data_IF_530274717018
#
_entry.id   IF_530274717018
#
_cell.length_a   1.000
_cell.length_b   1.000
_cell.length_c   1.000
_cell.angle_alpha   90.00
_cell.angle_beta   90.00
_cell.angle_gamma   90.00
#
_symmetry.space_group_name_H-M   'P 1'
#
loop_
_entity.id
_entity.type
_entity.pdbx_description
1 polymer ?
#
# COMPACT_ATOMS: atom_id res chain seq x y z
N UNK A 1 -23.88 -17.05 -25.71
CA UNK A 1 -22.43 -16.84 -25.53
C UNK A 1 -22.50 -15.67 -24.21
N UNK A 2 -21.70 -15.62 -23.55
CA UNK A 2 -21.47 -14.48 -22.89
C UNK A 2 -20.44 -13.47 -23.06
N UNK A 3 -20.31 -12.33 -22.85
CA UNK A 3 -19.03 -11.34 -22.83
C UNK A 3 -18.22 -11.30 -21.45
N UNK A 4 -17.40 -11.63 -21.52
CA UNK A 4 -16.08 -11.04 -20.55
C UNK A 4 -15.45 -10.05 -20.96
N UNK A 5 -14.94 -8.92 -20.09
CA UNK A 5 -14.44 -7.83 -19.97
C UNK A 5 -13.08 -8.51 -20.34
N UNK A 6 -12.00 -7.95 -21.03
CA UNK A 6 -10.60 -8.75 -20.73
C UNK A 6 -9.89 -7.96 -19.73
N UNK A 7 -9.12 -9.05 -18.80
CA UNK A 7 -8.61 -8.46 -17.42
C UNK A 7 -6.86 -7.06 -17.61
N UNK A 8 -6.88 -7.36 -18.75
CA UNK A 8 -5.66 -6.70 -19.30
C UNK A 8 -6.47 -5.16 -19.51
N UNK A 9 -6.98 -5.32 -20.93
CA UNK A 9 -7.42 -3.64 -21.53
C UNK A 9 -9.14 -3.24 -21.34
N UNK A 10 -9.12 -4.23 -21.14
CA UNK A 10 -10.92 -4.15 -20.53
C UNK A 10 -11.93 -4.79 -22.05
N UNK A 11 -11.18 -4.89 -23.36
CA UNK A 11 -12.05 -4.78 -24.49
C UNK A 11 -12.81 -6.48 -24.56
N UNK A 12 -13.68 -6.45 -25.24
CA UNK A 12 -14.85 -7.95 -25.27
C UNK A 12 -14.36 -9.40 -25.47
N UNK A 13 -14.36 -9.97 -24.66
CA UNK A 13 -14.34 -11.37 -25.48
C UNK A 13 -15.42 -12.11 -24.88
N UNK A 14 -15.82 -13.03 -26.57
CA UNK A 14 -16.59 -13.87 -26.56
C UNK A 14 -16.51 -15.31 -25.61
N UNK A 15 -17.24 -15.85 -24.87
CA UNK A 15 -16.77 -16.86 -24.21
C UNK A 15 -18.27 -17.77 -24.61
N UNK A 16 -17.61 -19.39 -24.39
CA UNK A 16 -18.03 -20.75 -24.35
C UNK A 16 -17.96 -21.18 -23.13
N UNK A 17 -18.84 -21.88 -22.92
CA UNK A 17 -18.78 -22.07 -21.34
C UNK A 17 -17.80 -23.13 -21.26
N UNK A 18 -17.10 -23.80 -22.26
CA UNK A 18 -16.08 -24.91 -22.09
C UNK A 18 -14.84 -24.32 -21.75
N UNK A 19 -14.56 -22.73 -22.53
CA UNK A 19 -13.44 -21.97 -22.79
C UNK A 19 -13.23 -21.62 -21.42
N UNK A 20 -12.04 -22.12 -20.85
CA UNK A 20 -11.16 -21.45 -19.47
C UNK A 20 -10.13 -20.80 -20.15
N UNK A 21 -9.65 -20.45 -20.79
CA UNK A 21 -8.32 -19.76 -21.34
C UNK A 21 -8.57 -19.32 -23.14
N UNK A 22 -8.28 -18.41 -23.31
CA UNK A 22 -7.99 -17.35 -24.54
C UNK A 22 -7.32 -16.17 -24.56
N UNK A 23 -6.94 -16.20 -26.03
CA UNK A 23 -6.54 -14.85 -26.10
C UNK A 23 -7.91 -13.03 -26.60
N UNK A 24 -6.91 -12.18 -26.20
CA UNK A 24 -8.50 -11.00 -26.36
C UNK A 24 -7.85 -10.59 -27.78
N UNK A 25 -9.03 -10.53 -28.56
CA UNK A 25 -8.65 -9.94 -30.10
C UNK A 25 -7.73 -8.54 -29.87
N UNK A 26 -8.31 -7.85 -28.81
CA UNK A 26 -7.86 -6.02 -28.63
C UNK A 26 -6.33 -5.56 -28.20
N UNK A 27 -5.83 -6.57 -27.32
CA UNK A 27 -4.49 -6.39 -26.86
C UNK A 27 -3.64 -7.71 -26.92
N UNK A 28 -4.19 -8.75 -27.72
CA UNK A 28 -3.00 -9.87 -28.08
C UNK A 28 -2.95 -10.95 -26.52
N UNK A 29 -2.99 -10.40 -25.34
CA UNK A 29 -3.15 -11.19 -24.23
C UNK A 29 -3.42 -12.23 -24.19
N UNK A 30 -2.73 -13.33 -23.92
CA UNK A 30 -3.20 -14.72 -23.61
C UNK A 30 -3.83 -14.83 -21.77
N UNK A 31 -4.89 -15.43 -21.29
CA UNK A 31 -5.41 -14.69 -20.33
C UNK A 31 -6.26 -16.01 -20.05
N UNK A 32 -6.36 -16.83 -18.22
CA UNK A 32 -7.21 -17.57 -18.04
C UNK A 32 -8.88 -16.34 -18.62
N UNK A 33 -9.65 -17.67 -18.52
CA UNK A 33 -11.19 -17.03 -18.44
C UNK A 33 -12.18 -17.81 -17.66
N UNK A 34 -13.41 -17.30 -16.92
CA UNK A 34 -13.98 -18.07 -15.60
C UNK A 34 -14.91 -18.81 -17.07
N UNK A 35 -15.27 -20.28 -16.01
CA UNK A 35 -16.48 -21.06 -16.00
C UNK A 35 -17.94 -20.07 -16.09
N UNK A 36 -18.40 -19.54 -17.26
CA UNK A 36 -19.56 -18.93 -17.12
C UNK A 36 -20.98 -19.80 -17.84
N UNK A 37 -21.58 -19.82 -16.76
CA UNK A 37 -22.73 -20.69 -17.17
C UNK A 37 -24.21 -19.59 -17.05
N UNK A 38 -23.86 -18.16 -16.85
CA UNK A 38 -24.98 -17.76 -17.28
C UNK A 38 -24.38 -16.16 -17.20
N UNK A 39 -25.81 -15.09 -17.25
CA UNK A 39 -25.10 -13.82 -17.36
C UNK A 39 -24.86 -13.15 -16.23
N UNK A 40 -25.39 -13.71 -14.91
CA UNK A 40 -25.20 -12.98 -13.50
C UNK A 40 -23.90 -13.01 -13.54
N UNK A 41 -23.40 -14.46 -13.61
CA UNK A 41 -21.87 -14.82 -12.89
C UNK A 41 -20.96 -13.93 -14.13
N UNK A 42 -21.26 -13.42 -15.47
CA UNK A 42 -20.18 -12.57 -16.36
C UNK A 42 -20.64 -11.68 -15.77
N UNK A 43 -21.65 -10.46 -15.45
CA UNK A 43 -21.87 -9.66 -14.99
C UNK A 43 -20.89 -9.53 -13.87
N UNK A 44 -20.94 -10.29 -13.06
CA UNK A 44 -20.25 -10.17 -11.32
C UNK A 44 -18.94 -9.91 -11.94
N UNK A 45 -18.32 -11.20 -12.84
CA UNK A 45 -16.39 -11.08 -13.06
C UNK A 45 -16.27 -10.05 -13.99
N UNK A 46 -16.81 -9.37 -14.89
CA UNK A 46 -16.91 -7.83 -15.47
C UNK A 46 -17.06 -6.76 -14.10
N UNK A 47 -17.72 -7.03 -13.60
CA UNK A 47 -17.85 -6.03 -12.30
C UNK A 47 -16.44 -5.90 -11.46
N UNK A 48 -16.03 -6.83 -11.04
CA UNK A 48 -15.00 -7.43 -10.19
C UNK A 48 -13.57 -6.83 -11.16
N UNK A 49 -13.31 -7.14 -12.43
CA UNK A 49 -12.32 -6.75 -13.33
C UNK A 49 -12.40 -5.30 -13.62
N UNK A 50 -13.66 -4.49 -13.73
CA UNK A 50 -13.61 -3.15 -13.53
C UNK A 50 -12.88 -2.42 -12.43
N UNK A 51 -13.78 -3.13 -11.16
CA UNK A 51 -13.21 -2.70 -9.75
C UNK A 51 -11.42 -2.80 -9.90
N UNK A 52 -10.50 -3.85 -10.38
CA UNK A 52 -9.13 -4.04 -10.42
C UNK A 52 -9.02 -3.25 -11.37
N UNK A 53 -9.19 -2.93 -12.45
CA UNK A 53 -8.40 -1.93 -13.33
C UNK A 53 -8.74 -0.35 -13.06
N UNK A 54 -9.51 -0.23 -12.03
CA UNK A 54 -9.96 1.57 -11.67
C UNK A 54 -8.52 1.21 -10.32
N UNK A 55 -8.02 0.00 -9.63
CA UNK A 55 -7.53 0.44 -8.41
C UNK A 55 -7.91 -0.11 -7.70
N UNK A 56 -9.91 -0.22 -7.56
CA UNK A 56 -10.46 -0.28 -6.36
C UNK A 56 -10.54 -1.92 -5.88
N UNK A 57 -8.86 -2.43 -5.54
CA UNK A 57 -9.00 -3.70 -5.12
C UNK A 57 -9.67 -4.42 -3.89
N UNK A 58 -10.32 -3.28 -2.94
CA UNK A 58 -11.16 -4.30 -1.87
C UNK A 58 -12.39 -4.42 -2.34
N UNK A 59 -12.58 -3.56 -3.56
CA UNK A 59 -14.62 -3.74 -3.83
C UNK A 59 -14.11 -5.05 -4.82
N UNK A 60 -13.08 -4.91 -6.09
CA UNK A 60 -13.11 -5.72 -6.82
C UNK A 60 -12.86 -7.38 -5.90
N UNK A 61 -12.23 -7.34 -4.59
CA UNK A 61 -11.99 -8.48 -3.94
C UNK A 61 -13.27 -8.90 -3.03
N UNK A 62 -14.06 -8.39 -2.60
CA UNK A 62 -15.76 -8.27 -2.03
C UNK A 62 -16.37 -9.24 -3.36
N UNK A 63 -16.45 -8.49 -4.39
CA UNK A 63 -16.77 -9.20 -5.70
C UNK A 63 -17.02 -10.54 -5.74
N UNK A 64 -15.26 -11.23 -5.83
CA UNK A 64 -15.09 -12.32 -6.09
C UNK A 64 -15.15 -13.27 -4.91
N UNK A 65 -14.76 -13.03 -3.74
CA UNK A 65 -15.04 -13.33 -2.36
C UNK A 65 -16.21 -14.07 -2.80
N UNK A 66 -18.02 -13.45 -3.24
CA UNK A 66 -18.83 -14.11 -3.06
C UNK A 66 -19.24 -14.87 -4.08
N UNK A 67 -18.57 -14.79 -5.48
CA UNK A 67 -18.02 -15.96 -6.21
C UNK A 67 -17.93 -17.09 -5.70
N UNK A 68 -16.70 -17.43 -4.86
CA UNK A 68 -16.11 -17.92 -3.92
C UNK A 68 -16.61 -18.40 -2.90
N UNK A 69 -17.84 -17.80 -2.68
CA UNK A 69 -18.53 -18.10 -1.26
C UNK A 69 -19.86 -19.40 -2.17
N UNK A 70 -20.16 -19.12 -3.54
CA UNK A 70 -21.06 -19.57 -4.34
C UNK A 70 -20.50 -21.18 -4.77
N UNK A 71 -19.50 -20.67 -5.10
CA UNK A 71 -18.47 -21.84 -5.51
C UNK A 71 -17.38 -22.07 -5.24
N UNK A 72 -16.75 -22.67 -4.04
CA UNK A 72 -15.21 -22.78 -3.74
C UNK A 72 -14.38 -23.58 -4.53
N UNK A 73 -14.78 -24.02 -5.91
CA UNK A 73 -13.85 -24.80 -6.93
C UNK A 73 -13.88 -23.98 -7.91
N UNK A 74 -14.71 -22.58 -7.94
CA UNK A 74 -14.22 -21.53 -8.63
C UNK A 74 -12.55 -21.08 -8.85
N UNK A 75 -11.70 -21.60 -9.85
CA UNK A 75 -10.23 -21.51 -9.80
C UNK A 75 -9.72 -20.15 -10.78
N UNK A 76 -10.99 -19.19 -11.51
CA UNK A 76 -10.98 -18.03 -11.72
C UNK A 76 -11.29 -17.43 -10.65
N UNK A 77 -12.17 -17.33 -9.52
CA UNK A 77 -12.21 -16.15 -9.00
C UNK A 77 -11.49 -16.21 -7.47
N UNK A 78 -11.10 -17.40 -7.54
CA UNK A 78 -10.05 -17.93 -6.40
C UNK A 78 -8.66 -17.01 -6.73
N UNK A 79 -8.43 -17.11 -8.55
CA UNK A 79 -6.74 -16.39 -8.77
C UNK A 79 -7.29 -14.73 -8.67
N UNK A 80 -8.50 -14.44 -8.55
CA UNK A 80 -9.01 -12.83 -9.07
C UNK A 80 -8.70 -12.10 -7.45
N UNK A 81 -8.99 -13.04 -6.51
CA UNK A 81 -8.84 -12.74 -4.89
C UNK A 81 -7.65 -12.63 -4.90
N UNK A 82 -6.48 -13.46 -5.27
CA UNK A 82 -5.34 -13.13 -5.15
C UNK A 82 -4.53 -12.21 -5.65
N UNK A 83 -4.86 -12.25 -6.78
CA UNK A 83 -4.64 -10.78 -7.77
C UNK A 83 -5.11 -9.42 -7.06
N UNK A 84 -6.27 -9.42 -6.56
CA UNK A 84 -6.87 -7.89 -5.65
C UNK A 84 -5.64 -7.70 -4.37
N UNK A 85 -5.67 -9.18 -3.60
CA UNK A 85 -5.03 -8.99 -2.27
C UNK A 85 -3.56 -8.51 -2.43
N UNK A 86 -3.09 -8.68 -3.77
CA UNK A 86 -1.86 -8.66 -4.27
C UNK A 86 -1.52 -6.68 -4.61
N UNK A 87 -2.75 -6.27 -5.18
CA UNK A 87 -2.88 -5.23 -5.46
C UNK A 87 -2.44 -4.96 -7.47
N UNK A 88 -2.85 -6.64 -7.88
CA UNK A 88 -2.41 -6.89 -9.14
C UNK A 88 -2.95 -5.71 -10.19
N UNK A 89 -2.36 -5.26 -11.41
CA UNK A 89 -2.68 -4.13 -12.31
C UNK A 89 -2.02 -5.00 -13.20
N UNK A 90 -2.46 -4.68 -14.72
CA UNK A 90 -1.68 -5.04 -15.73
C UNK A 90 -1.95 -3.60 -16.61
N UNK A 91 -0.20 -3.04 -16.85
CA UNK A 91 0.08 -2.42 -17.53
C UNK A 91 0.83 -2.49 -18.67
N UNK A 92 0.34 -2.28 -20.04
CA UNK A 92 1.28 -2.07 -20.83
C UNK A 92 2.76 -1.31 -21.25
N UNK A 93 3.46 -2.16 -21.53
CA UNK A 93 4.84 -1.78 -21.61
C UNK A 93 5.02 -0.87 -22.96
N UNK A 94 5.56 0.63 -22.53
CA UNK A 94 5.50 1.20 -24.11
C UNK A 94 6.66 0.91 -25.31
N UNK A 95 7.87 -0.10 -24.36
CA UNK A 95 8.55 -0.60 -25.33
C UNK A 95 8.19 -1.82 -25.94
N UNK A 96 7.34 -2.67 -24.93
CA UNK A 96 7.61 -3.95 -26.14
C UNK A 96 5.89 -4.38 -26.14
N UNK A 97 4.78 -3.68 -25.98
CA UNK A 97 3.45 -3.63 -25.89
C UNK A 97 3.46 -4.73 -25.33
N UNK A 98 3.81 -5.56 -24.74
CA UNK A 98 3.58 -6.16 -23.51
C UNK A 98 2.73 -6.20 -22.04
N UNK A 99 1.53 -6.33 -21.91
CA UNK A 99 0.86 -6.22 -20.48
C UNK A 99 1.44 -6.97 -19.47
N UNK A 100 2.04 -6.22 -18.40
CA UNK A 100 3.06 -6.61 -17.63
C UNK A 100 2.65 -6.29 -15.98
N UNK A 101 2.33 -7.48 -14.95
CA UNK A 101 2.28 -7.16 -13.81
C UNK A 101 2.89 -6.04 -13.01
N UNK A 102 1.72 -5.03 -12.33
CA UNK A 102 2.42 -4.55 -11.17
C UNK A 102 2.36 -5.11 -9.81
N UNK A 103 2.30 -4.34 -9.13
CA UNK A 103 2.36 -5.23 -7.52
C UNK A 103 1.87 -3.98 -6.95
N UNK A 104 0.88 -3.05 -6.45
CA UNK A 104 0.49 -2.16 -5.68
C UNK A 104 0.37 -2.53 -4.13
N UNK A 105 0.26 -3.58 -4.09
CA UNK A 105 -0.12 -4.38 -2.17
C UNK A 105 1.34 -5.23 -2.15
N UNK A 106 2.16 -4.73 -2.54
CA UNK A 106 3.31 -6.09 -2.24
C UNK A 106 3.09 -6.30 -0.50
N UNK A 107 3.59 -7.54 -0.32
CA UNK A 107 3.54 -8.29 1.18
C UNK A 107 4.92 -8.46 0.92
N UNK A 108 5.27 -8.80 3.01
CA UNK A 108 6.35 -9.58 2.71
C UNK A 108 5.91 -11.47 2.66
N UNK A 109 4.75 -11.80 2.90
CA UNK A 109 4.01 -12.84 2.51
C UNK A 109 4.21 -13.29 1.08
N UNK A 110 4.56 -13.92 0.68
CA UNK A 110 4.82 -14.79 -0.38
C UNK A 110 3.71 -14.73 -1.50
N UNK A 111 3.55 -14.24 -2.53
CA UNK A 111 2.11 -14.79 -3.32
C UNK A 111 2.20 -16.01 -4.21
N UNK A 112 3.16 -16.64 -4.25
CA UNK A 112 2.91 -18.24 -4.91
C UNK A 112 2.24 -19.21 -3.21
N UNK A 113 2.51 -18.48 -2.20
CA UNK A 113 1.55 -19.13 -1.19
C UNK A 113 0.48 -18.65 -0.46
N UNK A 114 -0.07 -17.32 -1.12
CA UNK A 114 -1.33 -17.33 -1.08
C UNK A 114 -2.36 -18.22 -1.49
N UNK A 115 -3.15 -18.03 -0.20
CA UNK A 115 -4.43 -19.05 -0.01
C UNK A 115 -5.57 -19.61 -1.66
N UNK A 116 -5.61 -18.30 -2.11
CA UNK A 116 -6.47 -18.21 -3.15
C UNK A 116 -5.82 -18.70 -4.38
N UNK A 117 -4.22 -18.49 -4.88
CA UNK A 117 -3.52 -18.76 -5.39
C UNK A 117 -3.51 -20.41 -5.71
N UNK A 118 -3.09 -20.56 -4.49
CA UNK A 118 -2.95 -21.93 -3.93
C UNK A 118 -4.26 -23.36 -4.58
N UNK A 119 -5.30 -22.48 -4.23
CA UNK A 119 -6.92 -22.81 -4.55
C UNK A 119 -7.19 -22.69 -5.87
N UNK A 120 -6.86 -21.66 -6.83
CA UNK A 120 -7.12 -21.44 -8.37
C UNK A 120 -6.07 -22.82 -8.98
N UNK A 121 -4.90 -23.27 -8.34
CA UNK A 121 -4.31 -24.04 -9.05
C UNK A 121 -4.60 -25.23 -8.60
N UNK A 122 -5.34 -25.52 -7.93
CA UNK A 122 -5.66 -27.07 -7.59
C UNK A 122 -6.98 -26.90 -7.99
N UNK A 123 -7.74 -26.50 -8.21
CA UNK A 123 -9.32 -26.31 -8.83
C UNK A 123 -9.14 -25.96 -10.62
N UNK A 124 -8.05 -25.51 -11.25
CA UNK A 124 -7.98 -25.74 -12.84
C UNK A 124 -7.71 -27.16 -13.35
N UNK A 125 -7.92 -27.05 -14.34
CA UNK A 125 -7.35 -27.99 -15.80
C UNK A 125 -6.01 -27.47 -15.91
N UNK A 126 -5.28 -28.67 -16.64
CA UNK A 126 -3.83 -28.65 -16.98
C UNK A 126 -3.10 -27.61 -17.56
N UNK A 127 -3.93 -26.92 -18.38
CA UNK A 127 -3.56 -25.62 -19.36
C UNK A 127 -3.83 -24.23 -18.88
N UNK A 128 -5.27 -24.17 -18.25
CA UNK A 128 -5.48 -23.15 -16.92
C UNK A 128 -4.52 -23.39 -15.71
N UNK A 129 -4.11 -24.00 -15.39
CA UNK A 129 -2.73 -24.44 -14.60
C UNK A 129 -1.35 -24.11 -14.90
N UNK A 130 -1.48 -24.51 -15.92
CA UNK A 130 0.16 -23.57 -16.44
C UNK A 130 0.81 -22.20 -16.44
N UNK A 131 -1.27 -22.12 -16.84
CA UNK A 131 -1.20 -20.06 -17.44
C UNK A 131 -1.32 -19.55 -15.94
N UNK A 132 -1.70 -20.26 -14.64
CA UNK A 132 -1.74 -19.29 -13.22
C UNK A 132 -0.10 -19.59 -12.56
N UNK A 133 0.10 -20.52 -13.14
CA UNK A 133 1.66 -20.44 -12.61
C UNK A 133 2.54 -19.84 -13.14
N UNK A 134 2.73 -19.76 -14.52
CA UNK A 134 3.14 -18.87 -15.52
C UNK A 134 3.08 -17.23 -15.09
N UNK A 135 1.66 -17.02 -14.56
CA UNK A 135 1.45 -15.69 -14.55
C UNK A 135 1.85 -15.09 -12.89
N UNK A 136 1.62 -16.12 -12.07
CA UNK A 136 1.97 -16.31 -11.13
C UNK A 136 3.88 -16.18 -10.82
N UNK A 137 4.47 -16.39 -11.29
CA UNK A 137 6.04 -16.68 -11.67
C UNK A 137 6.19 -15.17 -11.99
N UNK A 138 5.72 -14.40 -12.63
CA UNK A 138 5.80 -13.22 -13.05
C UNK A 138 5.52 -12.33 -11.93
N UNK A 139 4.60 -12.48 -11.40
CA UNK A 139 3.93 -11.58 -9.93
C UNK A 139 4.83 -11.47 -9.08
N UNK A 140 5.50 -12.74 -8.74
CA UNK A 140 6.81 -12.73 -7.86
C UNK A 140 7.62 -12.39 -7.75
N UNK A 141 8.30 -12.68 -9.45
CA UNK A 141 9.36 -12.10 -9.94
C UNK A 141 9.32 -10.17 -9.36
N UNK A 142 8.11 -9.42 -9.57
CA UNK A 142 7.91 -8.28 -9.51
C UNK A 142 7.49 -8.03 -7.99
N UNK A 143 7.03 -8.96 -6.86
CA UNK A 143 7.46 -8.57 -5.46
C UNK A 143 8.53 -8.78 -4.95
N UNK A 144 9.61 -9.82 -5.73
CA UNK A 144 10.97 -9.92 -5.28
C UNK A 144 11.78 -8.39 -5.68
N UNK A 145 11.73 -7.65 -6.53
CA UNK A 145 12.06 -6.79 -6.70
C UNK A 145 11.92 -5.79 -6.25
N UNK A 146 10.50 -5.23 -5.62
CA UNK A 146 9.72 -4.45 -5.00
C UNK A 146 11.01 -4.61 -3.66
N UNK A 147 10.58 -5.79 -2.87
CA UNK A 147 11.37 -6.24 -1.92
C UNK A 147 12.96 -6.02 -1.42
N UNK A 148 13.57 -6.37 -2.72
CA UNK A 148 14.88 -6.04 -2.59
C UNK A 148 15.59 -4.64 -3.14
N UNK A 149 14.83 -3.66 -3.33
CA UNK A 149 14.86 -2.50 -3.54
C UNK A 149 14.50 -1.64 -2.44
N UNK A 150 13.68 -2.15 -2.06
CA UNK A 150 13.01 -1.74 -0.18
C UNK A 150 13.84 -2.04 0.82
N UNK A 151 14.25 -3.03 0.34
CA UNK A 151 15.57 -3.12 2.02
C UNK A 151 16.72 -2.26 2.03
N UNK A 152 16.99 -1.23 0.86
CA UNK A 152 18.22 -0.59 0.89
C UNK A 152 17.86 0.93 0.91
N UNK A 153 16.23 1.18 1.02
CA UNK A 153 15.74 2.63 1.71
C UNK A 153 15.82 2.36 3.34
N UNK A 154 16.67 3.44 3.25
CA UNK A 154 16.12 4.40 4.90
C UNK A 154 15.00 4.26 5.34
N UNK A 155 14.72 4.01 6.93
CA UNK A 155 13.55 3.38 6.99
C UNK A 155 13.17 4.92 7.44
N UNK A 156 11.67 5.03 7.26
CA UNK A 156 11.03 6.78 7.13
C UNK A 156 10.47 6.60 8.42
N UNK A 157 10.41 7.74 9.30
CA UNK A 157 9.51 8.18 10.54
C UNK A 157 8.03 8.56 10.46
N UNK A 158 7.33 9.13 9.15
CA UNK A 158 6.34 9.47 8.89
C UNK A 158 6.18 9.31 7.51
N UNK A 159 5.24 9.12 7.14
CA UNK A 159 4.14 8.93 6.04
C UNK A 159 3.28 10.09 5.29
N UNK A 160 3.17 10.70 4.46
CA UNK A 160 2.11 11.93 4.26
C UNK A 160 1.48 11.27 3.15
N UNK A 161 -0.02 10.72 3.57
CA UNK A 161 -0.75 10.46 2.94
C UNK A 161 -1.73 11.84 1.98
N UNK A 162 -1.92 11.81 0.81
CA UNK A 162 -3.12 12.83 0.17
C UNK A 162 -3.28 12.80 -1.00
N UNK A 163 -3.87 13.49 -1.43
CA UNK A 163 -4.66 13.76 -3.17
C UNK A 163 -3.51 14.75 -3.58
N UNK A 164 -2.30 14.07 -4.69
CA UNK A 164 -1.58 14.91 -5.23
C UNK A 164 -2.01 16.03 -6.50
N UNK A 165 -2.88 15.21 -6.90
CA UNK A 165 -3.41 16.05 -8.26
C UNK A 165 -5.04 15.81 -8.23
N UNK A 166 -5.79 17.10 -8.78
CA UNK A 166 -6.77 17.46 -9.20
C UNK A 166 -7.47 16.52 -9.98
N UNK A 167 -9.27 16.80 -10.65
CA UNK A 167 -9.65 16.88 -11.97
C UNK A 167 -9.37 17.36 -13.09
N UNK A 168 -8.77 18.85 -12.43
CA UNK A 168 -8.25 19.66 -13.38
C UNK A 168 -6.49 19.28 -13.72
N UNK A 169 -5.56 18.18 -13.21
CA UNK A 169 -4.34 18.14 -13.46
C UNK A 169 -3.58 18.75 -12.85
N UNK A 170 -4.51 20.02 -12.20
CA UNK A 170 -3.60 20.40 -11.02
C UNK A 170 -3.34 20.19 -9.59
N UNK A 171 -2.18 20.54 -8.94
CA UNK A 171 -1.99 20.20 -6.81
C UNK A 171 -2.82 20.63 -6.60
N UNK A 172 -3.46 19.90 -6.05
CA UNK A 172 -4.51 19.90 -4.89
C UNK A 172 -4.18 20.69 -3.63
N UNK A 173 -4.99 21.40 -2.74
CA UNK A 173 -4.93 21.72 -1.71
C UNK A 173 -3.88 20.90 -1.01
N UNK A 174 -4.35 19.70 -0.49
CA UNK A 174 -3.74 18.93 -0.04
C UNK A 174 -2.93 18.88 -0.20
N UNK A 175 -2.40 18.78 -1.36
CA UNK A 175 -0.22 18.43 -1.50
C UNK A 175 -0.04 19.56 -1.42
N UNK A 176 -0.45 20.86 -1.00
CA UNK A 176 0.52 22.11 -0.66
C UNK A 176 0.23 21.90 0.98
N UNK A 177 -0.85 21.11 1.91
CA UNK A 177 -0.64 21.40 3.19
C UNK A 177 0.21 20.42 3.33
N UNK A 178 0.15 19.54 2.83
CA UNK A 178 1.55 18.04 3.15
C UNK A 178 2.53 18.49 2.83
N UNK A 179 3.01 19.75 2.21
CA UNK A 179 4.12 20.68 1.71
C UNK A 179 4.86 20.89 2.88
N UNK A 180 3.67 21.50 3.60
CA UNK A 180 3.62 22.60 4.55
C UNK A 180 4.22 21.51 5.75
N UNK A 181 3.58 20.14 6.04
CA UNK A 181 3.54 19.45 7.37
C UNK A 181 5.35 19.02 6.81
N UNK A 182 5.61 18.44 5.98
CA UNK A 182 6.63 17.90 5.55
C UNK A 182 7.73 18.90 6.06
N UNK A 183 7.80 20.06 5.75
CA UNK A 183 8.76 21.17 5.88
C UNK A 183 8.77 21.26 7.37
N UNK A 184 7.32 21.44 8.24
CA UNK A 184 8.09 21.56 9.64
C UNK A 184 8.62 19.83 10.60
N UNK A 185 8.04 19.15 10.19
CA UNK A 185 8.56 17.63 10.70
C UNK A 185 9.89 17.58 9.79
N UNK A 186 10.24 17.74 8.62
CA UNK A 186 11.86 17.44 8.20
C UNK A 186 12.72 18.52 9.58
N UNK A 187 11.91 20.10 9.95
CA UNK A 187 13.27 20.68 10.55
C UNK A 187 12.96 20.18 11.66
N UNK A 188 12.11 19.61 12.35
CA UNK A 188 12.16 18.55 13.79
C UNK A 188 13.38 17.03 13.42
N UNK A 189 13.87 16.80 12.44
CA UNK A 189 14.53 16.16 12.26
C UNK A 189 13.63 14.49 11.87
N UNK A 190 13.09 14.55 11.69
CA UNK A 190 12.38 13.46 10.85
C UNK A 190 12.16 13.12 9.85
N UNK A 191 12.72 12.05 9.53
CA UNK A 191 12.49 11.62 8.02
C UNK A 191 11.17 11.37 7.69
N UNK A 192 10.78 12.15 6.48
CA UNK A 192 9.12 12.00 6.11
C UNK A 192 9.09 11.42 4.72
N UNK A 193 8.11 10.49 4.41
CA UNK A 193 8.00 10.57 3.12
C UNK A 193 6.95 10.98 2.37
N UNK A 194 7.03 12.19 1.65
CA UNK A 194 6.35 13.07 0.76
C UNK A 194 6.44 12.59 -0.63
N UNK A 195 6.00 11.88 -1.03
CA UNK A 195 5.53 11.08 -2.80
C UNK A 195 6.20 12.38 -3.81
N UNK A 196 5.86 13.62 -4.00
CA UNK A 196 6.39 14.54 -4.17
C UNK A 196 7.93 15.17 -4.55
N UNK A 197 8.47 15.22 -3.39
CA UNK A 197 9.86 15.58 -2.79
C UNK A 197 10.45 13.71 -3.13
N UNK A 198 10.44 13.28 -2.11
CA UNK A 198 10.76 11.79 -1.96
C UNK A 198 10.99 11.32 -3.46
N UNK A 199 9.55 11.51 -4.32
CA UNK A 199 10.00 10.63 -5.56
C UNK A 199 10.68 11.16 -6.48
N UNK A 200 11.03 12.33 -6.54
CA UNK A 200 11.79 13.54 -7.76
C UNK A 200 13.08 12.58 -7.74
N UNK A 201 14.38 12.28 -6.97
CA UNK A 201 15.41 12.18 -7.02
C UNK A 201 15.32 10.57 -7.84
N UNK A 202 14.21 9.86 -7.86
CA UNK A 202 13.79 8.70 -8.38
C UNK A 202 13.02 8.76 -10.16
N UNK A 203 13.22 9.42 -10.69
CA UNK A 203 12.64 10.17 -11.68
C UNK A 203 13.32 8.49 -12.72
N UNK A 204 12.29 8.22 -13.50
CA UNK A 204 12.91 7.11 -14.14
C UNK A 204 12.86 5.45 -13.89
N UNK A 205 12.23 5.35 -12.32
CA UNK A 205 12.66 3.77 -11.62
C UNK A 205 10.84 4.13 -11.13
N UNK A 206 10.83 2.54 -10.79
CA UNK A 206 9.23 2.39 -10.43
C UNK A 206 8.94 3.00 -8.87
N UNK A 207 8.12 3.51 -8.78
CA UNK A 207 7.61 4.03 -7.66
C UNK A 207 7.27 3.56 -6.46
N UNK A 208 6.64 2.39 -6.89
CA UNK A 208 6.27 0.99 -5.73
C UNK A 208 7.35 0.71 -5.12
N UNK A 209 8.39 0.42 -5.13
CA UNK A 209 9.22 -0.07 -4.20
C UNK A 209 9.90 0.89 -2.71
N UNK A 210 9.57 2.07 -3.37
CA UNK A 210 9.53 3.31 -1.85
C UNK A 210 8.64 3.69 -1.61
N UNK A 211 7.30 3.88 -2.07
CA UNK A 211 6.08 3.39 -1.66
C UNK A 211 6.26 2.39 -0.45
N UNK A 212 6.42 1.42 -0.80
CA UNK A 212 6.57 -0.12 -0.15
C UNK A 212 7.07 0.39 1.11
N UNK A 213 8.28 0.60 1.16
CA UNK A 213 9.17 0.85 1.85
C UNK A 213 9.35 1.94 2.92
N UNK A 214 8.40 3.11 2.46
CA UNK A 214 7.81 4.03 3.56
C UNK A 214 6.77 3.50 4.30
N UNK A 215 5.59 2.89 3.58
CA UNK A 215 4.58 2.32 4.57
C UNK A 215 4.78 1.31 5.54
N UNK A 216 5.59 0.66 5.18
CA UNK A 216 6.61 -0.28 5.98
C UNK A 216 6.84 0.34 7.52
N UNK A 217 8.23 1.11 7.08
CA UNK A 217 9.15 1.68 8.23
C UNK A 217 8.45 2.62 8.37
N UNK A 218 7.53 3.63 8.17
CA UNK A 218 6.92 4.54 9.05
C UNK A 218 6.28 4.60 10.00
N UNK A 219 6.60 5.02 11.08
CA UNK A 219 5.79 4.94 12.33
C UNK A 219 4.40 5.37 12.57
N UNK A 220 4.62 6.65 11.79
CA UNK A 220 2.79 7.59 12.05
C UNK A 220 2.77 7.76 10.02
N UNK A 221 1.77 7.58 9.88
CA UNK A 221 1.06 7.51 9.00
C UNK A 221 -0.24 9.21 9.13
N UNK A 222 0.31 10.46 8.14
CA UNK A 222 -0.41 11.63 8.62
C UNK A 222 -1.55 11.56 6.83
N UNK A 223 -2.82 11.90 7.16
CA UNK A 223 -3.83 11.68 6.00
C UNK A 223 -4.28 12.93 5.57
N UNK A 224 -3.71 14.06 5.15
CA UNK A 224 -4.67 14.89 4.84
C UNK A 224 -5.29 14.82 3.74
N UNK A 225 -6.66 15.98 4.18
CA UNK A 225 -8.18 16.40 2.87
C UNK A 225 -8.54 17.15 3.05
N UNK A 226 -8.90 17.71 2.40
CA UNK A 226 -9.76 18.72 2.36
C UNK A 226 -11.05 18.91 1.75
N UNK A 227 -11.30 17.85 1.84
CA UNK A 227 -12.65 17.45 0.83
C UNK A 227 -13.26 15.79 1.21
N UNK A 228 -14.14 15.47 1.59
CA UNK A 228 -14.50 14.10 1.82
C UNK A 228 -13.80 12.66 0.38
N UNK A 229 -13.99 13.40 -0.75
CA UNK A 229 -13.62 12.37 -1.90
C UNK A 229 -12.36 12.35 -2.02
N UNK A 230 -11.06 13.39 -1.37
CA UNK A 230 -10.08 13.20 -1.47
C UNK A 230 -9.45 12.03 -0.46
N UNK A 231 -9.91 11.81 1.10
CA UNK A 231 -9.71 10.93 1.55
C UNK A 231 -10.04 9.45 1.16
N UNK A 232 -10.96 9.06 0.13
CA UNK A 232 -12.02 7.99 -0.60
C UNK A 232 -11.08 8.18 -2.32
N UNK A 233 -10.26 8.81 -2.31
CA UNK A 233 -9.43 8.72 -3.77
C UNK A 233 -8.81 7.77 -3.56
N UNK A 234 -8.65 6.76 -4.98
CA UNK A 234 -8.46 5.21 -4.74
C UNK A 234 -7.03 5.28 -4.17
N UNK A 235 -5.88 5.94 -4.91
CA UNK A 235 -4.80 5.46 -4.21
C UNK A 235 -4.64 6.38 -2.38
N UNK A 236 -5.19 7.43 -2.34
CA UNK A 236 -5.08 7.92 -1.01
C UNK A 236 -5.80 6.61 -0.13
N UNK A 237 -7.00 6.49 -0.43
CA UNK A 237 -7.70 5.00 0.52
C UNK A 237 -6.97 4.23 0.50
N UNK A 238 -6.13 3.27 -0.78
CA UNK A 238 -5.03 2.14 -0.66
C UNK A 238 -4.41 2.26 0.29
N UNK A 239 -3.46 3.42 0.70
CA UNK A 239 -2.24 3.59 1.03
C UNK A 239 -3.05 3.62 2.77
N UNK A 240 -3.93 4.34 3.14
CA UNK A 240 -4.42 4.69 4.34
C UNK A 240 -4.99 3.53 4.76
N UNK A 241 -5.81 2.66 3.98
CA UNK A 241 -6.20 1.15 4.83
C UNK A 241 -5.45 0.08 4.87
N UNK A 242 -4.33 0.34 3.95
CA UNK A 242 -3.33 -0.67 4.60
C UNK A 242 -2.49 -0.32 5.15
N UNK A 243 -2.25 0.93 5.84
CA UNK A 243 -1.61 1.19 6.94
C UNK A 243 -2.32 1.36 8.22
N UNK A 244 -3.75 1.42 8.23
CA UNK A 244 -4.55 0.61 9.49
C UNK A 244 -4.75 -0.46 8.98
N UNK A 245 -4.45 -1.63 8.54
CA UNK A 245 -4.56 -3.08 8.63
C UNK A 245 -3.23 -3.29 9.42
N UNK A 246 -2.03 -2.75 8.92
CA UNK A 246 -0.55 -2.74 9.70
C UNK A 246 -0.51 -2.65 10.67
N UNK A 247 -1.42 -1.41 11.51
CA UNK A 247 -1.88 -0.96 12.58
C UNK A 247 -2.51 -1.81 14.21
N UNK A 248 -3.07 -2.78 13.08
CA UNK A 248 -3.97 -3.55 14.20
C UNK A 248 -2.94 -4.49 14.50
N UNK A 249 -1.86 -4.89 13.52
CA UNK A 249 -1.12 -5.98 13.97
C UNK A 249 0.46 -4.98 14.63
N UNK A 250 0.98 -3.83 14.64
CA UNK A 250 2.14 -3.55 15.27
C UNK A 250 1.13 -2.48 15.65
N UNK A 251 1.02 -2.26 17.23
CA UNK A 251 0.77 -1.26 17.87
C UNK A 251 1.57 0.08 18.01
N UNK A 252 2.66 0.18 17.35
CA UNK A 252 3.62 0.77 17.48
C UNK A 252 3.73 2.04 16.47
N UNK A 253 2.34 1.86 15.56
CA UNK A 253 2.03 2.46 14.61
C UNK A 253 0.79 3.43 14.89
N UNK A 254 0.60 4.48 14.26
CA UNK A 254 0.32 5.86 14.21
C UNK A 254 -0.90 6.25 13.19
N UNK A 255 -2.02 6.13 13.28
CA UNK A 255 -2.61 7.28 11.71
C UNK A 255 -3.23 8.42 12.36
N UNK A 256 -2.65 9.62 11.49
CA UNK A 256 -3.63 10.91 12.28
C UNK A 256 -4.45 11.17 11.08
N UNK A 257 -5.44 11.37 11.17
CA UNK A 257 -6.24 11.85 10.16
C UNK A 257 -6.09 13.48 10.44
N UNK A 258 -5.96 14.23 9.21
CA UNK A 258 -5.67 15.89 9.61
C UNK A 258 -6.93 16.35 8.43
N UNK A 259 -7.54 17.22 8.51
CA UNK A 259 -8.94 17.65 7.95
C UNK A 259 -8.71 19.33 7.89
N UNK A 260 -9.30 19.97 6.65
CA UNK A 260 -9.37 21.20 6.24
C UNK A 260 -10.51 21.84 6.51
N UNK A 261 -11.47 22.76 6.14
CA UNK A 261 -12.39 23.20 5.32
C UNK A 261 -13.67 22.12 4.94
N UNK A 262 -13.78 21.33 6.18
CA UNK A 262 -15.10 19.96 5.73
C UNK A 262 -15.56 19.83 6.91
N UNK A 263 -16.55 19.23 7.77
CA UNK A 263 -17.30 18.54 8.76
C UNK A 263 -16.53 17.61 9.10
N UNK A 264 -15.47 17.27 10.67
CA UNK A 264 -14.90 15.80 10.66
C UNK A 264 -15.90 15.12 10.86
N UNK A 265 -17.27 15.16 11.11
CA UNK A 265 -18.36 13.65 10.33
C UNK A 265 -18.06 13.23 9.03
N UNK A 266 -17.91 14.03 8.05
CA UNK A 266 -17.20 13.55 6.55
C UNK A 266 -16.90 12.84 6.26
N UNK A 267 -15.67 12.51 7.42
CA UNK A 267 -14.50 11.66 7.17
C UNK A 267 -14.70 10.37 7.06
N UNK A 268 -14.18 9.61 6.36
CA UNK A 268 -14.40 8.03 6.30
C UNK A 268 -14.43 7.23 7.45
N UNK A 269 -15.61 6.54 7.63
CA UNK A 269 -16.01 6.14 8.85
C UNK A 269 -14.67 5.04 9.78
N UNK A 270 -14.06 4.41 8.85
CA UNK A 270 -12.51 4.22 9.21
C UNK A 270 -11.63 5.00 9.89
N UNK A 271 -11.71 6.34 9.92
CA UNK A 271 -10.94 7.16 10.58
C UNK A 271 -11.69 8.21 11.05
N UNK A 272 -12.91 8.21 10.93
CA UNK A 272 -13.50 9.03 12.03
C UNK A 272 -13.31 8.48 13.27
N UNK A 273 -13.37 7.39 14.19
CA UNK A 273 -13.04 6.50 14.84
C UNK A 273 -11.66 7.15 15.84
N UNK A 274 -10.62 7.32 14.49
CA UNK A 274 -9.30 8.06 15.21
C UNK A 274 -9.71 9.60 15.51
N UNK A 275 -8.35 9.69 16.57
CA UNK A 275 -8.15 11.36 16.96
C UNK A 275 -7.78 12.13 15.73
N UNK A 276 -8.56 12.97 15.05
CA UNK A 276 -8.33 13.70 14.25
C UNK A 276 -8.02 15.25 14.22
N UNK A 277 -6.98 16.16 13.54
CA UNK A 277 -6.59 16.86 13.76
C UNK A 277 -7.13 18.32 12.42
N UNK A 278 -8.06 19.22 13.17
CA UNK A 278 -8.66 20.34 12.34
C UNK A 278 -7.41 21.36 12.26
N UNK A 279 -6.91 21.38 11.20
CA UNK A 279 -5.58 22.38 10.37
C UNK A 279 -6.04 23.57 10.27
N UNK A 280 -7.44 23.95 10.59
CA UNK A 280 -7.43 25.48 10.64
C UNK A 280 -7.42 25.69 11.79
N UNK A 281 -6.95 24.96 13.18
CA UNK A 281 -7.02 25.77 14.74
C UNK A 281 -5.50 26.10 14.80
N UNK A 282 -5.69 26.80 15.33
CA UNK A 282 -4.49 28.19 15.75
C UNK A 282 -3.47 26.75 16.79
N UNK A 283 -2.20 26.27 16.64
CA UNK A 283 -1.76 24.96 17.17
C UNK A 283 -1.99 23.60 16.27
N UNK A 284 -2.46 23.98 15.65
CA UNK A 284 -2.40 22.72 14.91
C UNK A 284 -1.08 21.83 14.78
N UNK A 285 -0.23 22.80 13.94
CA UNK A 285 0.56 22.08 13.66
C UNK A 285 1.99 21.75 14.77
N UNK A 286 2.21 22.57 16.17
CA UNK A 286 2.75 22.00 17.41
C UNK A 286 1.79 20.77 17.80
N UNK A 287 0.64 20.95 17.93
CA UNK A 287 -0.09 19.33 18.15
C UNK A 287 -0.25 18.38 17.44
N UNK A 288 0.38 18.19 16.04
CA UNK A 288 0.83 17.40 14.98
C UNK A 288 2.00 16.80 15.44
N UNK A 289 2.91 18.10 15.22
CA UNK A 289 4.77 17.57 15.69
C UNK A 289 4.37 16.83 16.96
N UNK A 290 3.48 17.01 18.40
CA UNK A 290 3.77 16.63 19.38
C UNK A 290 3.03 14.86 19.44
N UNK A 291 2.17 14.74 18.89
CA UNK A 291 1.58 13.55 18.73
C UNK A 291 2.70 12.63 17.67
N UNK A 292 3.41 13.08 16.31
CA UNK A 292 4.21 12.62 16.21
C UNK A 292 5.39 11.70 16.77
N UNK A 293 6.18 12.84 17.54
CA UNK A 293 7.39 12.83 18.60
C UNK A 293 6.79 11.90 19.46
N UNK A 294 5.37 11.90 20.61
CA UNK A 294 5.30 10.63 21.10
C UNK A 294 5.31 9.53 20.49
N UNK A 295 5.10 8.88 19.28
CA UNK A 295 5.07 7.43 19.08
C UNK A 295 6.85 7.36 18.51
N UNK A 296 7.31 8.40 17.73
CA UNK A 296 8.23 8.48 16.84
C UNK A 296 9.58 8.28 17.60
N UNK A 297 9.56 8.76 18.99
CA UNK A 297 11.01 8.96 19.77
C UNK A 297 10.68 7.44 21.07
N UNK A 298 9.44 7.39 21.29
CA UNK A 298 9.11 5.86 21.82
C UNK A 298 9.99 4.48 21.36
N UNK A 299 9.74 4.65 19.85
CA UNK A 299 10.15 3.76 19.13
C UNK A 299 11.39 3.44 18.93
N UNK A 300 12.56 4.78 19.23
CA UNK A 300 14.23 4.57 19.02
C UNK A 300 14.88 4.28 20.23
N UNK A 301 15.31 3.57 20.55
CA UNK A 301 16.25 2.45 21.32
C UNK A 301 16.47 3.50 22.77
N UNK A 302 16.22 3.84 23.46
CA UNK A 302 17.26 4.45 24.65
C UNK A 302 18.54 4.56 24.00
N UNK A 303 19.18 5.07 24.26
CA UNK A 303 20.73 5.06 24.30
C UNK A 303 20.80 5.02 25.85
N UNK A 304 21.68 4.08 25.77
CA UNK A 304 22.39 3.77 27.56
C UNK A 304 22.86 4.99 28.08
N UNK A 305 22.59 6.05 29.00
CA UNK A 305 23.22 7.05 29.41
C UNK A 305 24.21 6.00 30.41
N UNK A 306 25.54 5.78 29.61
CA UNK A 306 26.95 5.42 30.53
C UNK A 306 26.85 6.72 31.48
N UNK A 307 26.08 7.04 32.70
CA UNK A 307 26.86 7.73 33.49
C UNK A 307 28.53 7.17 33.82
N UNK A 308 29.39 8.00 33.32
CA UNK A 308 30.48 7.85 34.17
C UNK A 308 30.43 8.11 35.11
N UNK A 309 30.69 7.68 36.07
CA UNK A 309 30.93 7.13 37.72
C UNK A 309 32.35 7.77 37.34
N UNK A 310 32.80 9.25 37.48
CA UNK A 310 33.93 10.02 38.33
C UNK A 310 34.29 9.30 39.40
N UNK A 311 35.24 8.30 39.34
CA UNK A 311 35.76 7.64 40.80
C UNK A 311 36.98 8.89 41.18
N UNK A 312 36.22 9.67 42.20
CA UNK A 312 37.01 10.32 43.41
C UNK A 312 38.42 9.87 43.74
N UNK A 313 39.60 9.65 43.11
CA UNK A 313 40.83 8.79 43.90
C UNK A 313 41.19 9.97 45.00
N UNK A 314 40.72 9.88 46.62
CA UNK A 314 41.22 10.04 47.42
C UNK A 314 42.93 9.69 47.94
N UNK A 315 43.53 10.85 47.60
CA UNK A 315 45.32 10.71 47.76
C UNK A 315 45.37 10.54 49.25
N UNK A 316 45.29 10.06 50.18
CA UNK A 316 46.03 9.63 51.46
C UNK A 316 47.44 10.00 51.48
N UNK A 317 47.46 11.00 51.75
CA UNK A 317 49.47 11.54 52.35
C UNK A 317 49.57 11.25 53.57
N UNK A 318 50.03 10.08 53.77
CA UNK A 318 50.69 10.03 55.65
C UNK A 318 52.31 10.36 55.62
N UNK A 319 51.60 11.23 56.34
CA UNK A 319 53.20 12.03 56.58
C UNK A 319 54.09 11.12 58.04
N UNK A 320 55.25 10.48 57.04
CA UNK A 320 56.08 9.94 58.21
C UNK A 320 57.12 10.90 58.42
N UNK A 321 56.69 11.55 59.82
CA UNK A 321 57.99 11.84 60.16
C UNK A 321 59.22 10.93 60.73
N UNK A 322 60.64 10.76 60.49
CA UNK A 322 61.58 10.63 61.35
C UNK A 322 62.59 11.52 61.82
N UNK A 323 62.70 11.07 63.35
CA UNK A 323 63.81 12.40 63.95
C UNK A 323 65.14 10.65 64.40
N UNK A 324 66.11 11.29 63.91
CA UNK A 324 67.38 11.07 63.83
C UNK A 324 68.30 10.19 62.80
#
# INVERSE_FOLDING_TARGET
MAIIKCKMCGGDIEISADKTFGTCEYCGSTMTLPKVDDEQRAAAFNRGNHFRRSGEFDKALAVYERIVAEDDNDAEAHWCCALCRFGIEYVEDPATYEWLPTCHRASFDSFLEDVDYLAAVEHSDGITRRQYQKDAAKIAEVQRGILATSQNEQPFDVFLCYKETGEDGQRTRDSLMAQEVYYELTEQGYRVFFARITLEDKAGAEYEPYIFAALNSAKVMVVIGTKPEHFNAVWVKNEWSRFLSMMKKDRSKLLLPCYRDMDPYDLPEALSVLQSYDMSKIGFMQDLIRGVKKVVDAAKPQEAVTETVKETVVVHNEGGSNVQ
#
